data_IF_812004486755
#
_entry.id   IF_812004486755
#
_cell.length_a   1.000
_cell.length_b   1.000
_cell.length_c   1.000
_cell.angle_alpha   90.00
_cell.angle_beta   90.00
_cell.angle_gamma   90.00
#
_symmetry.space_group_name_H-M   'P 1'
#
loop_
_entity.id
_entity.type
_entity.pdbx_description
1 polymer ?
#
# COMPACT_ATOMS: atom_id res chain seq x y z
N UNK A 1 32.90 -66.47 15.66
CA UNK A 1 32.11 -65.71 15.89
C UNK A 1 33.30 -64.50 15.55
N UNK A 2 31.99 -63.42 14.34
CA UNK A 2 32.66 -62.46 13.95
C UNK A 2 31.82 -61.97 12.96
N UNK A 3 30.58 -61.81 12.80
CA UNK A 3 29.80 -61.27 12.19
C UNK A 3 30.14 -59.83 11.51
N UNK A 4 30.25 -59.20 10.29
CA UNK A 4 29.28 -58.93 9.55
C UNK A 4 28.93 -57.52 9.75
N UNK A 5 29.48 -57.02 8.62
CA UNK A 5 29.20 -55.35 8.74
C UNK A 5 28.43 -54.71 7.27
N UNK A 6 27.60 -54.72 7.58
CA UNK A 6 26.50 -54.02 6.48
C UNK A 6 26.81 -52.62 5.91
N UNK A 7 27.39 -52.09 5.25
CA UNK A 7 26.97 -50.64 4.69
C UNK A 7 25.40 -50.51 4.68
N UNK A 8 24.94 -49.46 5.85
CA UNK A 8 23.64 -49.00 5.84
C UNK A 8 23.88 -47.63 5.19
N UNK A 9 23.08 -47.61 4.18
CA UNK A 9 22.35 -46.58 3.11
C UNK A 9 22.10 -45.16 3.40
N UNK A 10 23.44 -43.71 3.37
CA UNK A 10 23.28 -42.52 3.54
C UNK A 10 21.55 -42.12 2.84
N UNK A 11 21.44 -42.61 3.78
CA UNK A 11 19.57 -41.31 3.54
C UNK A 11 19.95 -40.31 3.99
N UNK A 12 19.96 -38.89 3.52
CA UNK A 12 20.19 -37.61 3.40
C UNK A 12 18.65 -37.45 4.65
N UNK A 13 18.98 -37.08 5.75
CA UNK A 13 18.08 -36.45 6.80
C UNK A 13 17.89 -35.12 6.24
N UNK A 14 16.49 -35.06 5.89
CA UNK A 14 15.80 -33.59 5.07
C UNK A 14 15.86 -33.32 6.75
N UNK A 15 15.92 -32.41 7.70
CA UNK A 15 15.87 -31.72 9.34
C UNK A 15 14.35 -31.69 9.01
N UNK A 16 13.85 -32.38 9.42
CA UNK A 16 12.39 -31.97 9.72
C UNK A 16 12.18 -30.83 10.92
N UNK A 17 11.69 -29.72 10.19
CA UNK A 17 11.54 -28.79 10.81
C UNK A 17 10.14 -28.64 11.87
N UNK A 18 10.06 -27.83 12.83
CA UNK A 18 9.29 -28.31 13.69
C UNK A 18 7.61 -28.26 13.35
N UNK A 19 7.28 -29.08 13.03
CA UNK A 19 5.85 -28.40 12.41
C UNK A 19 5.13 -27.68 13.13
N UNK A 20 4.56 -27.01 12.59
CA UNK A 20 3.64 -25.46 13.45
C UNK A 20 2.52 -26.07 14.07
N UNK A 21 1.77 -25.56 15.53
CA UNK A 21 0.66 -25.78 15.46
C UNK A 21 -0.28 -25.60 14.48
N UNK A 22 -1.43 -26.14 14.29
CA UNK A 22 -2.73 -26.20 13.89
C UNK A 22 -4.24 -25.47 14.85
N UNK A 23 -4.31 -24.76 14.28
CA UNK A 23 -5.85 -24.08 14.86
C UNK A 23 -6.89 -24.22 13.96
N UNK A 24 -8.36 -24.54 14.88
CA UNK A 24 -9.35 -24.51 13.76
C UNK A 24 -9.79 -22.84 13.97
N UNK A 25 -11.33 -22.42 13.18
CA UNK A 25 -11.97 -21.03 13.13
C UNK A 25 -12.49 -20.86 14.78
N UNK A 26 -13.12 -22.13 15.15
CA UNK A 26 -13.43 -21.59 16.54
C UNK A 26 -12.44 -21.35 17.56
N UNK A 27 -11.31 -21.81 17.36
CA UNK A 27 -10.73 -21.43 18.66
C UNK A 27 -10.08 -19.77 17.88
N UNK A 28 -9.45 -19.49 16.75
CA UNK A 28 -8.78 -18.22 16.18
C UNK A 28 -10.35 -17.19 16.71
N UNK A 29 -11.56 -17.48 16.54
CA UNK A 29 -12.37 -16.46 16.48
C UNK A 29 -12.57 -16.00 17.86
N UNK A 30 -12.08 -16.93 18.82
CA UNK A 30 -11.95 -16.83 20.71
C UNK A 30 -11.24 -15.89 20.98
N UNK A 31 -9.89 -15.35 19.80
CA UNK A 31 -9.19 -14.20 20.15
C UNK A 31 -9.07 -12.82 19.38
N UNK A 32 -10.85 -12.58 19.50
CA UNK A 32 -11.23 -11.32 18.58
C UNK A 32 -11.26 -9.84 19.85
N UNK A 33 -10.82 -10.06 20.89
CA UNK A 33 -10.74 -8.93 22.12
C UNK A 33 -9.77 -8.24 21.94
N UNK A 34 -9.84 -6.49 22.42
CA UNK A 34 -8.75 -5.74 22.32
C UNK A 34 -7.56 -6.42 23.33
N UNK A 35 -7.61 -7.09 24.08
CA UNK A 35 -6.76 -7.39 24.96
C UNK A 35 -5.94 -8.87 24.47
N UNK A 36 -6.59 -9.22 23.50
CA UNK A 36 -6.64 -10.69 23.31
C UNK A 36 -6.94 -10.97 21.52
N UNK A 37 -5.94 -10.28 20.77
CA UNK A 37 -6.37 -10.59 19.16
C UNK A 37 -5.50 -11.58 18.05
N UNK A 38 -5.90 -11.86 17.57
CA UNK A 38 -5.46 -13.25 16.73
C UNK A 38 -6.18 -12.69 15.39
N UNK A 39 -5.52 -13.07 14.09
CA UNK A 39 -5.41 -13.04 12.72
C UNK A 39 -5.15 -14.16 11.95
N UNK A 40 -5.82 -14.11 10.42
CA UNK A 40 -5.30 -15.10 10.00
C UNK A 40 -4.90 -14.19 8.66
N UNK A 41 -3.45 -15.06 7.93
CA UNK A 41 -3.04 -14.17 6.47
C UNK A 41 -2.08 -14.91 5.97
N UNK A 42 -2.97 -15.71 4.74
CA UNK A 42 -2.36 -16.68 3.89
C UNK A 42 -2.20 -17.91 4.88
N UNK A 43 -3.57 -18.37 5.05
CA UNK A 43 -3.81 -19.27 6.14
C UNK A 43 -2.75 -19.51 7.79
N UNK A 44 -1.83 -18.51 8.00
CA UNK A 44 -1.13 -18.69 8.88
C UNK A 44 -1.66 -17.79 10.07
N UNK A 45 -1.78 -18.32 11.42
CA UNK A 45 -2.14 -17.49 12.26
C UNK A 45 -1.03 -16.29 13.14
N UNK A 46 -1.45 -15.37 13.40
CA UNK A 46 -0.74 -14.52 14.26
C UNK A 46 -1.33 -14.10 15.45
N UNK A 47 -0.43 -14.00 16.43
CA UNK A 47 -0.90 -12.87 17.61
C UNK A 47 -0.37 -11.98 17.42
N UNK A 48 -1.45 -11.13 17.29
CA UNK A 48 -1.31 -9.18 16.59
C UNK A 48 -1.42 -8.57 18.49
N UNK A 49 -1.86 -8.95 19.53
CA UNK A 49 -2.59 -8.51 20.23
C UNK A 49 -1.42 -7.36 20.74
N UNK A 50 0.42 -7.27 20.88
CA UNK A 50 0.81 -6.11 21.23
C UNK A 50 1.54 -5.70 20.24
N UNK A 51 1.00 -6.20 18.93
CA UNK A 51 1.36 -5.50 17.81
C UNK A 51 0.10 -4.84 17.57
N UNK A 52 -0.94 -4.41 17.41
CA UNK A 52 -1.59 -3.73 16.96
C UNK A 52 -1.66 -2.34 17.66
N UNK A 53 -0.88 -2.25 18.82
CA UNK A 53 -0.29 -0.69 19.59
C UNK A 53 0.36 -0.28 18.69
N UNK A 54 1.64 -0.84 17.91
CA UNK A 54 2.47 -0.36 17.16
C UNK A 54 2.75 -0.35 15.82
N UNK A 55 1.38 -0.91 15.05
CA UNK A 55 1.00 -1.21 13.50
C UNK A 55 0.59 0.30 13.26
N UNK A 56 1.32 0.66 12.05
CA UNK A 56 1.38 1.93 11.74
C UNK A 56 0.24 2.36 10.84
N UNK A 57 -0.74 1.70 10.53
CA UNK A 57 -1.76 1.98 9.81
C UNK A 57 -3.47 1.97 11.29
N UNK A 58 -2.30 1.72 12.20
CA UNK A 58 -2.97 2.37 13.48
C UNK A 58 -3.94 0.84 14.48
N UNK A 59 -4.26 0.67 15.75
CA UNK A 59 -4.69 0.05 16.24
C UNK A 59 -6.33 -0.56 16.18
N UNK A 60 -6.88 0.60 15.59
CA UNK A 60 -8.29 0.68 15.04
C UNK A 60 -8.51 -0.71 13.45
N UNK A 61 -7.86 -0.45 12.78
CA UNK A 61 -7.94 -0.47 11.11
C UNK A 61 -7.35 -2.51 11.75
N UNK A 62 -6.20 -2.53 11.59
CA UNK A 62 -5.86 -3.89 11.87
C UNK A 62 -6.57 -4.90 13.23
N UNK A 63 -7.34 -4.41 14.11
CA UNK A 63 -8.43 -4.57 15.38
C UNK A 63 -9.78 -5.39 14.99
N UNK A 64 -10.35 -4.34 13.43
CA UNK A 64 -11.07 -5.14 13.02
C UNK A 64 -11.41 -6.26 12.18
N UNK A 65 -10.02 -6.51 12.21
CA UNK A 65 -9.63 -7.70 11.32
C UNK A 65 -9.60 -8.76 12.47
N UNK A 66 -9.67 -8.44 13.69
CA UNK A 66 -9.45 -9.58 15.25
C UNK A 66 -10.33 -11.04 14.87
N UNK A 67 -10.15 -11.75 14.86
CA UNK A 67 -10.69 -13.49 14.70
C UNK A 67 -10.76 -13.79 13.25
N UNK A 68 -10.52 -13.03 12.22
CA UNK A 68 -10.61 -13.25 10.57
C UNK A 68 -9.40 -13.58 9.88
N UNK A 69 -9.93 -13.80 8.44
CA UNK A 69 -9.28 -13.73 7.55
C UNK A 69 -9.19 -12.72 6.95
N UNK A 70 -7.70 -11.77 7.67
CA UNK A 70 -7.04 -10.42 6.80
C UNK A 70 -6.44 -10.90 6.01
N UNK A 71 -6.60 -11.70 5.10
CA UNK A 71 -5.51 -11.85 3.70
C UNK A 71 -5.99 -10.72 2.66
N UNK A 72 -7.16 -10.50 2.19
CA UNK A 72 -7.16 -9.88 1.07
C UNK A 72 -6.96 -7.85 1.80
N UNK A 73 -7.38 -7.82 2.89
CA UNK A 73 -7.18 -6.52 3.44
C UNK A 73 -5.31 -6.09 3.44
N UNK A 74 -4.87 -7.24 3.98
CA UNK A 74 -3.25 -6.99 4.05
C UNK A 74 -2.29 -7.28 2.39
N UNK A 75 -2.89 -7.85 1.95
CA UNK A 75 -2.74 -7.79 0.25
C UNK A 75 -3.12 -6.16 -0.44
N UNK A 76 -4.39 -5.43 0.00
CA UNK A 76 -4.71 -4.20 -0.39
C UNK A 76 -3.79 -3.26 -0.25
N UNK A 77 -3.19 -3.38 1.70
CA UNK A 77 -2.89 -2.43 1.97
C UNK A 77 -1.53 -1.98 2.25
N UNK A 78 -0.67 -3.39 1.61
CA UNK A 78 0.72 -3.11 1.96
C UNK A 78 1.27 -3.67 0.76
N UNK A 79 2.26 -2.22 0.00
CA UNK A 79 2.47 -2.21 -1.33
C UNK A 79 3.86 -2.95 -1.37
N UNK A 80 4.73 -3.08 0.10
CA UNK A 80 5.56 -3.92 0.01
C UNK A 80 5.21 -5.09 0.93
N UNK A 81 4.89 -5.95 0.12
CA UNK A 81 4.88 -7.16 1.12
C UNK A 81 5.78 -8.09 1.71
N UNK A 82 6.93 -7.87 0.74
CA UNK A 82 8.35 -8.40 1.33
C UNK A 82 9.15 -7.90 2.30
N UNK A 83 8.88 -6.63 2.61
CA UNK A 83 9.42 -5.74 4.04
C UNK A 83 8.23 -5.86 4.84
N UNK A 84 6.80 -6.05 4.55
CA UNK A 84 6.45 -5.93 5.64
C UNK A 84 6.31 -7.72 6.40
N UNK A 85 6.24 -8.76 5.64
CA UNK A 85 6.74 -10.46 5.99
C UNK A 85 7.61 -10.26 7.21
N UNK A 86 8.59 -9.54 6.67
CA UNK A 86 9.73 -9.38 7.97
C UNK A 86 9.12 -9.26 9.32
N UNK A 87 7.79 -8.53 9.71
CA UNK A 87 7.43 -8.24 10.98
C UNK A 87 6.55 -9.20 11.42
N UNK A 88 5.81 -10.08 10.61
CA UNK A 88 5.19 -11.04 10.41
C UNK A 88 5.58 -11.98 11.33
N UNK A 89 7.14 -12.50 11.14
CA UNK A 89 7.90 -13.97 11.18
C UNK A 89 7.83 -13.87 13.07
N UNK A 90 7.62 -12.97 13.86
CA UNK A 90 8.34 -12.78 15.40
C UNK A 90 6.17 -13.10 15.96
N UNK A 91 5.26 -12.88 14.89
CA UNK A 91 4.09 -12.81 15.56
C UNK A 91 3.58 -14.26 15.04
N UNK A 92 3.58 -14.83 14.29
CA UNK A 92 3.39 -16.06 13.95
C UNK A 92 3.05 -17.56 14.94
N UNK A 93 2.20 -18.12 15.34
CA UNK A 93 1.88 -19.13 16.34
C UNK A 93 2.03 -20.40 15.57
N UNK A 94 1.17 -20.29 14.73
CA UNK A 94 0.74 -21.69 13.52
C UNK A 94 -0.03 -21.27 12.33
N UNK A 95 -0.46 -22.39 11.60
CA UNK A 95 -1.49 -22.32 10.53
C UNK A 95 -2.81 -23.27 10.91
N UNK A 96 -3.74 -22.06 9.73
CA UNK A 96 -4.96 -23.05 9.98
C UNK A 96 -5.36 -24.54 9.99
N UNK A 97 -5.90 -25.27 10.49
CA UNK A 97 -6.23 -26.54 10.36
C UNK A 97 -6.16 -27.16 8.92
N UNK A 98 -6.00 -27.86 8.11
CA UNK A 98 -6.23 -28.40 7.01
C UNK A 98 -7.96 -28.90 6.66
N UNK A 99 -8.07 -28.22 5.40
CA UNK A 99 -9.65 -28.01 5.11
C UNK A 99 -10.41 -27.04 5.89
N UNK A 100 -9.71 -26.70 6.35
CA UNK A 100 -10.70 -24.59 6.97
C UNK A 100 -10.69 -23.77 6.28
N UNK A 101 -11.98 -23.13 6.23
CA UNK A 101 -12.07 -22.36 4.63
C UNK A 101 -11.60 -20.96 4.95
N UNK A 102 -11.64 -19.94 4.02
CA UNK A 102 -11.37 -18.66 4.52
C UNK A 102 -12.50 -18.08 5.15
N UNK A 103 -12.72 -17.56 6.18
CA UNK A 103 -13.77 -17.07 6.63
C UNK A 103 -13.22 -15.40 6.96
N UNK A 104 -14.10 -14.42 6.81
CA UNK A 104 -14.06 -12.96 6.18
C UNK A 104 -15.16 -11.95 7.01
N UNK A 105 -15.89 -13.10 8.22
CA UNK A 105 -16.94 -12.50 9.18
C UNK A 105 -18.31 -12.39 8.52
N UNK A 106 -18.47 -13.19 7.71
CA UNK A 106 -19.91 -13.43 6.57
C UNK A 106 -19.99 -12.67 5.39
N UNK A 107 -18.91 -11.99 4.85
CA UNK A 107 -19.00 -11.07 3.38
C UNK A 107 -19.46 -12.81 2.67
N UNK A 108 -20.09 -12.43 2.06
CA UNK A 108 -20.68 -13.53 0.65
C UNK A 108 -19.63 -13.94 0.07
N UNK A 109 -19.29 -15.46 0.09
CA UNK A 109 -18.07 -15.61 -0.74
C UNK A 109 -17.90 -15.46 -2.72
N UNK A 110 -19.19 -14.94 -3.18
CA UNK A 110 -19.18 -14.22 -4.00
C UNK A 110 -18.54 -13.12 -4.49
N UNK A 111 -19.15 -12.33 -3.79
CA UNK A 111 -18.31 -10.94 -3.33
C UNK A 111 -16.51 -10.83 -3.23
N UNK A 112 -16.17 -11.55 -2.54
CA UNK A 112 -14.71 -12.42 -2.44
C UNK A 112 -13.67 -12.38 -3.33
N UNK A 113 -14.36 -13.58 -3.75
CA UNK A 113 -14.08 -14.10 -5.16
C UNK A 113 -13.97 -13.15 -6.67
N UNK A 114 -15.20 -12.07 -6.98
CA UNK A 114 -15.20 -11.37 -7.58
C UNK A 114 -13.96 -9.69 -7.64
N UNK A 115 -14.19 -10.11 -6.03
CA UNK A 115 -12.86 -8.82 -5.58
C UNK A 115 -11.64 -9.53 -6.12
N UNK A 116 -11.39 -10.60 -5.68
CA UNK A 116 -10.04 -11.15 -6.13
C UNK A 116 -9.73 -11.31 -7.44
N UNK A 117 -10.78 -11.56 -8.69
CA UNK A 117 -10.99 -11.72 -9.70
C UNK A 117 -10.12 -10.24 -10.30
N UNK A 118 -11.26 -9.20 -9.97
CA UNK A 118 -11.15 -7.51 -10.52
C UNK A 118 -9.64 -7.64 -9.79
N UNK A 119 -9.23 -7.70 -8.95
CA UNK A 119 -7.76 -7.38 -8.06
C UNK A 119 -6.67 -8.08 -9.04
N UNK A 120 -6.95 -9.25 -9.73
CA UNK A 120 -6.30 -9.97 -10.35
C UNK A 120 -5.76 -9.25 -12.28
N UNK A 121 -7.38 -9.59 -12.33
CA UNK A 121 -7.27 -8.71 -13.85
C UNK A 121 -6.52 -6.84 -13.45
N UNK A 122 -6.38 -6.31 -12.82
CA UNK A 122 -5.81 -5.03 -12.44
C UNK A 122 -3.99 -5.20 -12.42
N UNK A 123 -3.86 -6.23 -11.53
CA UNK A 123 -2.57 -6.78 -11.60
C UNK A 123 -1.73 -7.53 -12.94
N UNK A 124 -2.47 -8.20 -13.86
CA UNK A 124 -2.33 -8.43 -14.79
C UNK A 124 -2.57 -7.97 -15.79
N UNK A 125 -2.84 -6.70 -16.28
CA UNK A 125 -2.91 -4.91 -16.95
C UNK A 125 -2.03 -4.35 -16.25
N UNK A 126 -1.12 -4.60 -15.50
CA UNK A 126 -0.26 -3.70 -14.19
C UNK A 126 -0.67 -2.20 -14.35
N UNK A 127 -2.19 -2.22 -13.59
CA UNK A 127 -2.25 -1.34 -13.13
C UNK A 127 -2.00 -0.82 -12.12
N UNK A 128 -1.60 -1.54 -11.41
CA UNK A 128 -0.29 -1.03 -10.27
C UNK A 128 0.46 -0.85 -10.61
N UNK A 129 1.64 -0.75 -11.40
CA UNK A 129 2.78 -0.11 -11.88
C UNK A 129 3.16 1.30 -12.31
N UNK A 130 3.52 1.89 -11.74
CA UNK A 130 3.27 3.48 -11.77
C UNK A 130 4.52 3.51 -13.29
N UNK A 131 3.98 4.41 -14.33
CA UNK A 131 4.37 5.14 -15.18
C UNK A 131 5.11 5.78 -15.78
N UNK A 132 6.28 5.83 -15.05
CA UNK A 132 7.62 7.42 -14.67
C UNK A 132 7.14 8.34 -16.62
N UNK A 133 7.16 7.86 -17.29
CA UNK A 133 7.20 8.46 -18.30
C UNK A 133 5.89 9.30 -18.76
N UNK A 134 5.19 8.84 -18.32
CA UNK A 134 3.53 9.28 -18.02
C UNK A 134 3.76 10.89 -17.42
N UNK A 135 3.87 10.50 -16.13
CA UNK A 135 4.47 11.68 -15.02
C UNK A 135 5.28 12.51 -15.71
N UNK A 136 6.45 12.47 -15.67
CA UNK A 136 7.71 12.92 -16.53
C UNK A 136 6.83 13.71 -17.90
N UNK A 137 6.26 13.32 -18.46
CA UNK A 137 5.23 14.13 -19.32
C UNK A 137 4.49 14.47 -19.49
N UNK A 138 3.41 14.54 -18.29
CA UNK A 138 2.68 15.50 -17.84
C UNK A 138 3.33 16.73 -16.49
N UNK A 139 4.37 16.17 -15.92
CA UNK A 139 5.30 17.55 -15.63
C UNK A 139 5.86 18.50 -16.71
N UNK A 140 6.26 18.13 -17.62
CA UNK A 140 6.53 18.78 -18.70
C UNK A 140 5.22 19.64 -19.66
N UNK A 141 4.29 18.98 -19.72
CA UNK A 141 2.97 19.92 -20.19
C UNK A 141 2.58 20.96 -19.14
N UNK A 142 2.62 20.61 -18.21
CA UNK A 142 2.74 21.93 -16.76
C UNK A 142 3.29 22.75 -16.99
N UNK A 143 5.04 22.49 -16.86
CA UNK A 143 5.45 23.34 -17.17
C UNK A 143 5.76 23.98 -18.80
N UNK A 144 5.15 23.41 -19.68
CA UNK A 144 4.93 24.27 -21.04
C UNK A 144 3.74 25.28 -20.86
N UNK A 145 2.15 24.60 -20.39
CA UNK A 145 1.13 25.55 -20.03
C UNK A 145 1.90 27.29 -19.04
N UNK A 146 2.31 26.55 -18.31
CA UNK A 146 2.98 27.97 -17.35
C UNK A 146 3.65 28.93 -18.14
N UNK A 147 4.56 28.58 -18.79
CA UNK A 147 5.23 29.23 -19.96
C UNK A 147 4.54 29.75 -21.35
N UNK A 148 3.82 29.09 -21.42
CA UNK A 148 2.86 30.04 -22.65
C UNK A 148 1.64 30.83 -22.13
N UNK A 149 1.08 30.81 -20.64
CA UNK A 149 0.56 31.97 -20.01
C UNK A 149 1.20 32.83 -19.76
N UNK A 150 2.69 32.92 -19.26
CA UNK A 150 3.53 33.90 -19.28
C UNK A 150 3.76 34.56 -20.40
N UNK A 151 4.38 33.91 -21.44
CA UNK A 151 4.31 34.52 -22.61
C UNK A 151 3.46 35.05 -23.12
N UNK A 152 1.97 34.68 -22.82
CA UNK A 152 1.26 35.64 -23.87
C UNK A 152 0.53 36.81 -23.18
N UNK A 153 0.72 36.74 -21.85
CA UNK A 153 1.30 38.15 -20.84
C UNK A 153 2.47 39.27 -21.09
N UNK A 154 3.48 38.56 -21.31
CA UNK A 154 4.95 39.43 -21.63
C UNK A 154 4.80 39.96 -23.47
N UNK A 155 4.02 39.19 -24.19
CA UNK A 155 4.32 39.50 -25.86
C UNK A 155 2.49 40.43 -26.57
N UNK A 156 1.74 39.57 -25.49
CA UNK A 156 0.20 40.45 -26.10
C UNK A 156 0.14 41.37 -24.98
N UNK A 157 0.79 41.62 -23.80
CA UNK A 157 -0.16 42.42 -22.88
C UNK A 157 -1.17 41.99 -21.73
N UNK A 158 -1.63 42.97 -21.12
CA UNK A 158 -2.77 43.08 -20.11
C UNK A 158 -3.84 42.44 -20.97
N UNK A 159 -4.28 42.61 -22.47
CA UNK A 159 -5.85 43.11 -22.81
C UNK A 159 -6.61 42.06 -21.83
N UNK A 160 -7.73 42.21 -22.31
CA UNK A 160 -9.43 41.16 -22.08
C UNK A 160 -9.31 39.98 -22.51
N UNK A 161 -8.50 40.06 -23.65
CA UNK A 161 -8.80 38.41 -24.26
C UNK A 161 -7.86 37.61 -23.81
N UNK A 162 -6.23 38.14 -23.69
CA UNK A 162 -5.06 38.05 -23.36
C UNK A 162 -5.49 37.43 -22.01
N UNK A 163 -5.88 38.26 -21.03
CA UNK A 163 -6.09 38.03 -19.51
C UNK A 163 -7.44 36.84 -19.35
N UNK A 164 -7.90 36.35 -20.12
CA UNK A 164 -8.93 35.54 -20.19
C UNK A 164 -8.60 34.13 -20.77
N UNK A 165 -7.81 34.37 -21.61
CA UNK A 165 -6.80 33.00 -22.34
C UNK A 165 -6.16 32.60 -21.31
N UNK A 166 -4.81 33.60 -20.72
CA UNK A 166 -4.05 33.26 -19.49
C UNK A 166 -4.90 32.87 -17.91
N UNK A 167 -6.06 33.36 -17.83
CA UNK A 167 -6.56 32.97 -16.83
C UNK A 167 -6.99 31.09 -17.04
N UNK A 168 -7.87 30.71 -18.43
CA UNK A 168 -8.27 29.34 -18.34
C UNK A 168 -6.70 28.64 -18.45
N UNK A 169 -5.68 28.64 -19.19
CA UNK A 169 -4.37 28.21 -19.14
C UNK A 169 -4.01 27.66 -17.96
N UNK A 170 -4.03 28.82 -16.81
CA UNK A 170 -3.37 28.70 -15.64
C UNK A 170 -4.18 27.67 -14.74
N UNK A 171 -5.54 28.10 -14.76
CA UNK A 171 -6.62 27.31 -14.08
C UNK A 171 -6.32 25.95 -14.24
N UNK A 172 -6.07 25.59 -15.90
CA UNK A 172 -5.48 24.26 -15.91
C UNK A 172 -4.45 23.76 -15.64
N UNK A 173 -3.34 24.22 -16.05
CA UNK A 173 -2.23 24.37 -15.08
C UNK A 173 -2.16 23.76 -13.83
N UNK A 174 -2.85 24.93 -13.23
CA UNK A 174 -2.64 24.53 -11.61
C UNK A 174 -3.77 23.13 -11.08
N UNK A 175 -4.77 23.10 -11.59
CA UNK A 175 -5.47 21.90 -11.79
C UNK A 175 -4.59 20.50 -11.95
N UNK A 176 -4.38 20.65 -12.74
CA UNK A 176 -2.97 19.15 -13.29
C UNK A 176 -2.20 19.35 -12.33
N UNK A 177 -1.34 20.32 -11.96
CA UNK A 177 -0.21 20.60 -10.16
C UNK A 177 -0.83 20.02 -9.24
N UNK A 178 -1.96 20.17 -9.14
CA UNK A 178 -2.92 19.78 -7.69
C UNK A 178 -2.58 18.29 -7.81
N UNK A 179 -3.34 17.53 -9.19
CA UNK A 179 -3.89 15.93 -9.01
C UNK A 179 -2.09 15.40 -8.70
N UNK A 180 -1.52 16.16 -9.51
CA UNK A 180 0.46 15.30 -9.34
C UNK A 180 0.67 15.42 -8.02
N UNK A 181 1.03 16.80 -7.71
CA UNK A 181 1.00 16.73 -6.07
C UNK A 181 0.68 15.88 -4.82
N UNK A 182 -0.51 15.42 -5.51
CA UNK A 182 -1.42 15.03 -4.53
C UNK A 182 -1.05 13.25 -4.47
N UNK A 183 -0.77 13.04 -5.94
CA UNK A 183 -0.19 11.69 -6.35
C UNK A 183 1.22 11.48 -5.55
N UNK A 184 1.92 12.39 -5.47
CA UNK A 184 3.27 12.38 -5.08
C UNK A 184 3.79 12.48 -3.41
N UNK A 185 2.55 13.00 -2.86
CA UNK A 185 2.12 13.03 -2.02
C UNK A 185 1.76 11.66 -1.18
N UNK A 186 1.24 11.20 -1.95
CA UNK A 186 0.71 9.42 -1.26
C UNK A 186 1.48 8.53 -1.76
N UNK A 187 2.70 8.74 -2.29
CA UNK A 187 4.11 8.01 -2.29
C UNK A 187 3.88 7.38 -3.57
N UNK A 188 2.44 7.22 -4.38
CA UNK A 188 2.21 6.41 -5.54
C UNK A 188 3.48 6.51 -6.47
N UNK A 189 3.95 7.63 -6.65
CA UNK A 189 4.95 7.75 -8.10
C UNK A 189 6.37 6.43 -8.19
N UNK A 190 7.26 7.00 -7.19
CA UNK A 190 8.25 6.25 -6.59
C UNK A 190 8.22 5.61 -5.76
N UNK A 191 8.60 3.99 -5.66
CA UNK A 191 9.10 2.96 -5.16
C UNK A 191 10.01 3.76 -3.71
N UNK A 192 10.65 4.52 -3.86
CA UNK A 192 11.29 5.17 -3.07
C UNK A 192 10.74 6.58 -2.29
N UNK A 193 10.40 6.03 -1.12
CA UNK A 193 9.51 7.26 -0.65
C UNK A 193 10.33 9.08 -1.04
N UNK A 194 11.78 8.92 -0.26
CA UNK A 194 13.11 9.98 -1.06
C UNK A 194 12.58 10.70 -2.12
N UNK A 195 12.28 10.33 -3.37
CA UNK A 195 11.90 10.51 -4.05
C UNK A 195 10.51 11.16 -4.70
N UNK A 196 9.36 10.68 -3.68
CA UNK A 196 8.28 11.75 -3.99
C UNK A 196 8.24 12.61 -3.25
N UNK A 197 8.92 12.90 -2.31
CA UNK A 197 9.24 13.88 -1.22
C UNK A 197 9.55 15.00 -2.14
N UNK A 198 10.81 14.41 -2.77
CA UNK A 198 11.99 15.85 -3.44
C UNK A 198 10.38 16.81 -4.70
N UNK A 199 9.90 15.40 -5.39
CA UNK A 199 9.59 15.86 -6.41
C UNK A 199 7.88 16.75 -6.09
N UNK A 200 6.97 16.40 -4.88
CA UNK A 200 6.34 17.31 -4.13
C UNK A 200 7.04 18.63 -3.64
N UNK A 201 7.70 18.21 -2.82
CA UNK A 201 8.57 19.93 -2.41
C UNK A 201 8.49 20.75 -3.71
N UNK A 202 8.66 20.40 -4.66
CA UNK A 202 9.05 20.84 -6.23
C UNK A 202 8.20 21.59 -6.76
N UNK A 203 7.08 20.51 -6.86
CA UNK A 203 5.33 21.17 -7.26
C UNK A 203 4.87 22.19 -6.10
N UNK A 204 5.24 21.84 -4.75
CA UNK A 204 4.45 23.16 -4.31
C UNK A 204 5.35 23.98 -4.10
N UNK A 205 6.39 24.27 -4.24
CA UNK A 205 7.52 25.07 -3.97
C UNK A 205 7.59 26.09 -5.26
N UNK A 206 7.10 25.59 -6.67
CA UNK A 206 7.99 26.11 -8.01
C UNK A 206 6.64 26.36 -8.37
N UNK A 207 5.27 24.98 -8.74
CA UNK A 207 4.75 25.51 -9.49
C UNK A 207 3.34 25.66 -8.89
N UNK A 208 3.02 25.21 -7.72
CA UNK A 208 1.55 25.98 -7.02
C UNK A 208 2.35 27.28 -6.23
N UNK A 209 1.70 28.16 -6.90
CA UNK A 209 2.11 29.64 -6.40
C UNK A 209 1.46 29.39 -4.28
N UNK A 210 2.36 29.27 -3.96
CA UNK A 210 2.50 29.26 -2.21
C UNK A 210 2.93 31.13 -2.24
N UNK A 211 2.42 31.93 -2.20
CA UNK A 211 2.67 33.04 -1.16
C UNK A 211 2.52 32.30 0.31
N UNK A 212 3.63 32.73 0.57
CA UNK A 212 3.89 32.70 2.10
C UNK A 212 2.49 32.54 2.92
N UNK A 213 2.59 31.10 3.15
CA UNK A 213 1.69 30.88 4.70
C UNK A 213 2.17 29.33 5.05
N UNK A 214 2.85 29.77 6.79
CA UNK A 214 3.26 28.46 7.10
C UNK A 214 2.56 27.71 7.68
N UNK A 215 1.72 27.05 6.63
CA UNK A 215 0.78 25.77 6.98
C UNK A 215 1.48 24.66 7.44
N UNK A 216 2.73 24.56 8.27
CA UNK A 216 3.63 23.24 9.04
C UNK A 216 2.01 22.90 9.86
N UNK A 217 2.22 21.37 9.59
CA UNK A 217 1.63 20.73 10.79
C UNK A 217 -0.44 20.37 10.45
N UNK A 218 -0.64 20.39 8.90
CA UNK A 218 -2.07 19.76 8.99
C UNK A 218 -2.31 19.18 7.92
N UNK A 219 -1.57 18.17 7.13
CA UNK A 219 -1.23 17.47 6.10
C UNK A 219 -1.69 15.83 6.80
N UNK A 220 -1.60 15.96 8.08
CA UNK A 220 -1.10 14.63 8.90
C UNK A 220 -2.29 14.18 9.00
N UNK A 221 -3.39 14.99 8.90
CA UNK A 221 -4.78 14.48 9.00
C UNK A 221 -5.73 14.09 8.42
N UNK A 222 -5.70 13.90 7.02
CA UNK A 222 -6.19 13.50 5.75
C UNK A 222 -5.69 11.61 5.18
N UNK A 223 -4.67 11.19 5.96
CA UNK A 223 -3.83 10.05 5.69
C UNK A 223 -3.78 9.22 6.87
N UNK A 224 -4.86 8.43 7.85
CA UNK A 224 -5.10 7.92 8.61
C UNK A 224 -6.08 6.61 8.18
#
# INVERSE_FOLDING_TARGET
>A
MGKGGEQGDGGSAERDAPALPTYSWEEVQRHNLRTDQWLVIDRKVYNITQWSLRHPGGRRVIGHYAGEDATDAFLAFHQDVHFVRKFLKPLLIGELEPGEPSQDRGKSPQITEDFRAMRKTAEDMKLFETNHMFFLLLLAHIIVMESVAWFTVFYFGTGWISTILTAFILATSQAQAGWLQHDYGHLSVYKKSMWNHVVHKFIIGHLKVSTAVPVADSVHLICL
#
